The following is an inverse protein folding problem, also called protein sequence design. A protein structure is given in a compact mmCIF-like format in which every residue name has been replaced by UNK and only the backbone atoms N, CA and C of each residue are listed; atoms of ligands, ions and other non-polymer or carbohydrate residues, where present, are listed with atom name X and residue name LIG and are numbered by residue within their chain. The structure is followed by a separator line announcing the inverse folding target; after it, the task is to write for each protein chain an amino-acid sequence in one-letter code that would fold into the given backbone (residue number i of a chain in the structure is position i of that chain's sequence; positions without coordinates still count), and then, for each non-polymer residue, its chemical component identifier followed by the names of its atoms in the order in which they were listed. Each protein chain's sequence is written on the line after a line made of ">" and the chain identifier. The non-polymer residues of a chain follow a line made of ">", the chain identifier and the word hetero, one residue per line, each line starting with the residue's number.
data_IF_941924463112
#
_entry.id   IF_941924463112
#
_cell.length_a   1.000
_cell.length_b   1.000
_cell.length_c   1.000
_cell.angle_alpha   90.00
_cell.angle_beta   90.00
_cell.angle_gamma   90.00
#
_symmetry.space_group_name_H-M   'P 1'
#
loop_
_entity.id
_entity.type
_entity.pdbx_description
1 polymer ?
#
# COMPACT_ATOMS: atom_id res chain seq x y z
N UNK A 1 -25.38 14.79 -9.67
CA UNK A 1 -25.09 13.15 -9.58
C UNK A 1 -23.78 13.44 -8.86
N UNK A 2 -22.58 13.23 -7.84
CA UNK A 2 -21.74 12.62 -8.06
C UNK A 2 -21.17 11.65 -8.16
N UNK A 3 -20.57 10.79 -9.10
CA UNK A 3 -20.10 10.36 -9.60
C UNK A 3 -19.44 8.95 -8.64
N UNK A 4 -19.52 7.76 -9.41
CA UNK A 4 -18.71 6.87 -8.31
C UNK A 4 -17.47 7.63 -8.01
N UNK A 5 -16.92 7.25 -6.58
CA UNK A 5 -15.08 7.33 -6.86
C UNK A 5 -14.50 6.10 -7.30
N UNK A 6 -13.27 6.58 -7.43
CA UNK A 6 -12.47 5.63 -8.15
C UNK A 6 -11.44 5.22 -7.42
N UNK A 7 -10.99 3.92 -7.08
CA UNK A 7 -9.55 3.77 -6.37
C UNK A 7 -8.93 2.95 -7.30
N UNK A 8 -7.38 3.54 -7.25
CA UNK A 8 -5.95 2.74 -7.77
C UNK A 8 -5.59 2.05 -6.47
N UNK A 9 -5.55 0.73 -6.70
CA UNK A 9 -4.90 -0.39 -5.93
C UNK A 9 -3.70 -1.17 -6.60
N UNK A 10 -2.40 -1.20 -5.65
CA UNK A 10 -0.97 -1.76 -7.21
C UNK A 10 -1.49 -2.56 -5.86
N UNK A 11 -0.30 -3.82 -6.73
CA UNK A 11 -0.13 -5.39 -6.11
C UNK A 11 -1.46 -5.98 -5.84
N UNK A 12 -2.46 -6.01 -6.66
CA UNK A 12 -3.76 -6.94 -6.86
C UNK A 12 -3.88 -8.28 -6.64
N UNK A 13 -2.70 -8.88 -6.93
CA UNK A 13 -2.71 -10.23 -7.04
C UNK A 13 -3.08 -11.52 -6.29
N UNK A 14 -3.31 -10.50 -5.19
CA UNK A 14 -3.60 -11.72 -3.73
C UNK A 14 -3.42 -10.71 -2.47
N UNK A 15 -3.82 -11.33 -1.18
CA UNK A 15 -3.03 -10.81 0.07
C UNK A 15 -3.93 -9.79 0.02
N UNK A 16 -2.84 -8.95 0.98
CA UNK A 16 -3.68 -7.31 1.20
C UNK A 16 -4.51 -6.50 0.01
N UNK A 17 -3.53 -7.06 -0.90
CA UNK A 17 -4.22 -6.30 -2.19
C UNK A 17 -5.31 -6.78 -3.06
N UNK A 18 -5.54 -7.84 -2.99
CA UNK A 18 -6.85 -8.47 -3.76
C UNK A 18 -7.76 -8.30 -2.47
N UNK A 19 -8.04 -8.26 -1.13
CA UNK A 19 -8.65 -7.27 0.05
C UNK A 19 -8.85 -6.22 -0.20
N UNK A 20 -8.19 -5.32 -0.54
CA UNK A 20 -8.26 -4.13 -0.75
C UNK A 20 -9.09 -3.70 -1.85
N UNK A 21 -9.32 -4.53 -3.38
CA UNK A 21 -10.26 -4.16 -4.32
C UNK A 21 -11.75 -4.74 -3.53
N UNK A 22 -11.57 -6.22 -2.98
CA UNK A 22 -12.88 -6.28 -2.67
C UNK A 22 -13.44 -5.50 -1.97
N UNK A 23 -13.18 -4.52 -0.68
CA UNK A 23 -13.09 -3.63 -0.09
C UNK A 23 -13.65 -2.54 -0.77
N UNK A 24 -12.79 -2.17 -1.88
CA UNK A 24 -13.28 -0.73 -2.19
C UNK A 24 -14.57 -0.99 -3.08
N UNK A 25 -14.68 -2.15 -4.00
CA UNK A 25 -16.26 -2.33 -4.71
C UNK A 25 -17.11 -2.46 -3.67
N UNK A 26 -16.92 -3.28 -2.23
CA UNK A 26 -18.13 -3.09 -1.91
C UNK A 26 -18.69 -1.94 -0.88
N UNK A 27 -17.57 -0.95 -1.17
CA UNK A 27 -17.99 0.85 -0.18
C UNK A 27 -18.56 1.34 -1.81
N UNK A 28 -18.67 0.71 -3.20
CA UNK A 28 -19.48 1.20 -4.22
C UNK A 28 -18.26 1.87 -5.01
N UNK A 29 -17.13 2.04 -4.82
CA UNK A 29 -15.90 2.64 -5.59
C UNK A 29 -16.06 2.32 -7.54
N UNK A 30 -15.47 2.38 -8.24
CA UNK A 30 -14.40 2.04 -9.17
C UNK A 30 -13.40 2.02 -8.91
N UNK A 31 -12.82 0.79 -9.24
CA UNK A 31 -11.51 0.06 -8.87
C UNK A 31 -10.41 0.19 -10.20
N UNK A 32 -9.48 0.22 -10.21
CA UNK A 32 -8.20 0.13 -11.02
C UNK A 32 -7.48 -1.00 -10.16
N UNK A 33 -7.05 -2.51 -11.00
CA UNK A 33 -5.71 -2.85 -9.44
C UNK A 33 -5.11 -3.12 -10.36
N UNK A 34 -4.03 -3.12 -10.04
CA UNK A 34 -2.31 -3.53 -10.85
C UNK A 34 -1.71 -4.62 -10.21
N UNK A 35 -1.33 -5.76 -10.78
CA UNK A 35 -0.22 -6.21 -10.54
C UNK A 35 0.77 -7.51 -11.56
N UNK A 36 1.95 -7.41 -10.87
CA UNK A 36 2.86 -8.21 -11.93
C UNK A 36 2.40 -9.23 -12.70
N UNK A 37 1.55 -10.14 -12.01
CA UNK A 37 1.03 -11.21 -12.58
C UNK A 37 -0.31 -10.93 -12.77
N UNK A 38 -0.88 -12.35 -13.71
CA UNK A 38 -2.34 -12.43 -14.08
C UNK A 38 -3.13 -12.26 -12.72
N UNK A 39 -4.14 -11.71 -12.37
CA UNK A 39 -4.99 -11.64 -11.25
C UNK A 39 -5.60 -13.03 -11.91
N UNK A 40 -5.45 -14.03 -11.14
CA UNK A 40 -6.61 -15.38 -11.13
C UNK A 40 -7.74 -15.52 -10.38
N UNK A 41 -8.03 -14.40 -9.40
CA UNK A 41 -9.08 -14.58 -8.21
C UNK A 41 -9.89 -13.19 -8.70
N UNK A 42 -9.86 -12.53 -9.43
CA UNK A 42 -10.63 -11.17 -9.38
C UNK A 42 -11.29 -11.18 -10.73
N UNK A 43 -12.30 -10.84 -11.37
CA UNK A 43 -12.64 -11.01 -12.90
C UNK A 43 -13.13 -9.39 -13.15
N UNK A 44 -12.78 -8.82 -13.92
CA UNK A 44 -12.90 -7.92 -14.68
C UNK A 44 -14.60 -6.88 -14.76
N UNK A 45 -14.96 -5.99 -14.41
CA UNK A 45 -16.65 -5.31 -14.51
C UNK A 45 -16.36 -4.42 -15.24
N UNK A 46 -17.73 -3.89 -15.14
CA UNK A 46 -18.17 -2.41 -15.22
C UNK A 46 -17.61 -1.34 -13.98
N UNK A 47 -17.20 -1.86 -13.39
CA UNK A 47 -16.41 -1.27 -11.99
C UNK A 47 -14.73 -1.57 -11.81
N UNK A 48 -14.42 -3.00 -12.19
CA UNK A 48 -12.92 -3.16 -12.03
C UNK A 48 -12.25 -2.84 -13.41
N UNK A 49 -11.33 -2.98 -13.30
CA UNK A 49 -10.26 -2.91 -14.16
C UNK A 49 -9.03 -3.33 -13.56
N UNK A 50 -8.62 -4.52 -14.35
CA UNK A 50 -7.32 -5.64 -14.02
C UNK A 50 -6.47 -5.04 -14.97
N UNK A 51 -5.02 -4.98 -14.42
CA UNK A 51 -4.03 -4.36 -15.32
C UNK A 51 -2.22 -5.14 -15.09
N UNK A 52 -2.27 -5.59 -15.86
CA UNK A 52 -0.80 -6.48 -15.38
C UNK A 52 0.75 -5.28 -15.79
N UNK A 53 1.27 -5.34 -14.85
CA UNK A 53 2.31 -4.63 -15.04
C UNK A 53 3.51 -4.75 -14.02
N UNK A 54 4.44 -4.16 -13.90
CA UNK A 54 5.67 -3.97 -13.12
C UNK A 54 5.99 -2.75 -12.37
N UNK A 55 5.06 -2.54 -11.32
CA UNK A 55 4.91 -1.47 -10.96
C UNK A 55 6.67 -0.22 -10.60
N UNK A 56 7.58 -1.03 -10.88
CA UNK A 56 8.76 -0.89 -10.78
C UNK A 56 9.12 0.13 -12.13
N UNK A 57 8.33 -0.11 -13.41
CA UNK A 57 8.08 0.96 -14.66
C UNK A 57 7.17 1.78 -14.40
N UNK A 58 7.66 2.98 -14.85
CA UNK A 58 6.51 3.84 -15.16
C UNK A 58 5.70 4.06 -16.03
N UNK A 59 5.60 3.12 -17.25
CA UNK A 59 4.48 2.53 -17.95
C UNK A 59 3.57 1.97 -17.37
N UNK A 60 3.71 1.26 -16.08
CA UNK A 60 2.92 0.43 -15.43
C UNK A 60 1.78 2.12 -14.66
N UNK A 61 2.41 2.80 -14.31
CA UNK A 61 2.02 4.07 -13.34
C UNK A 61 1.51 4.76 -14.68
N UNK A 62 1.45 5.16 -15.73
CA UNK A 62 0.91 5.57 -16.93
C UNK A 62 -0.52 4.97 -17.04
N UNK A 63 -0.41 3.32 -17.52
CA UNK A 63 -1.50 2.78 -18.01
C UNK A 63 -2.44 2.48 -16.72
N UNK A 64 -2.00 2.50 -15.24
CA UNK A 64 -3.09 2.16 -14.38
C UNK A 64 -3.68 4.02 -14.38
N UNK A 65 -3.34 4.99 -14.28
CA UNK A 65 -3.87 6.06 -14.39
C UNK A 65 -4.86 6.68 -15.56
N UNK A 66 -4.32 6.22 -16.63
CA UNK A 66 -5.12 6.42 -17.98
C UNK A 66 -6.16 5.40 -18.14
N UNK A 67 -6.24 4.33 -17.58
CA UNK A 67 -7.15 3.45 -17.26
C UNK A 67 -8.65 4.03 -16.41
N UNK A 68 -7.70 4.53 -15.36
CA UNK A 68 -8.79 5.08 -14.18
C UNK A 68 -9.31 6.48 -14.65
N UNK A 69 -9.00 7.50 -15.74
CA UNK A 69 -9.07 8.33 -16.06
C UNK A 69 -10.26 8.11 -17.28
N UNK A 70 -9.66 7.33 -18.00
CA UNK A 70 -10.26 7.19 -19.76
C UNK A 70 -11.96 6.34 -18.94
N UNK A 71 -11.99 5.32 -18.03
CA UNK A 71 -13.15 4.41 -17.70
C UNK A 71 -14.15 4.94 -17.01
N UNK A 72 -13.51 6.09 -15.75
CA UNK A 72 -14.13 6.36 -14.76
C UNK A 72 -14.15 7.90 -14.33
N UNK A 73 -13.28 8.65 -15.16
CA UNK A 73 -13.38 9.98 -15.11
C UNK A 73 -12.37 11.11 -13.85
N UNK A 74 -11.97 10.48 -12.56
CA UNK A 74 -11.83 10.61 -11.47
C UNK A 74 -10.70 9.93 -11.32
N UNK A 75 -9.79 9.80 -9.78
CA UNK A 75 -8.87 8.91 -9.20
C UNK A 75 -8.79 9.90 -7.76
N UNK A 76 -9.78 8.97 -6.65
CA UNK A 76 -9.96 10.15 -5.34
C UNK A 76 -8.94 9.12 -4.53
N UNK A 77 -8.95 7.94 -4.84
CA UNK A 77 -7.87 6.71 -3.95
C UNK A 77 -6.72 6.47 -4.60
N UNK A 78 -5.42 6.63 -4.25
CA UNK A 78 -4.55 5.89 -4.72
C UNK A 78 -3.81 4.95 -3.18
N UNK A 79 -3.82 3.47 -3.65
CA UNK A 79 -3.25 2.71 -2.38
C UNK A 79 -1.79 2.17 -3.19
N UNK A 80 -1.15 2.87 -2.47
CA UNK A 80 0.21 2.01 -3.26
C UNK A 80 0.80 1.21 -1.77
N UNK A 81 0.06 -0.08 -2.32
CA UNK A 81 0.20 -1.68 -1.77
C UNK A 81 1.91 -2.57 -1.93
N UNK A 82 1.88 -2.59 -3.46
CA UNK A 82 2.20 -3.32 -4.49
C UNK A 82 3.98 -2.80 -3.67
N UNK A 83 4.92 -4.03 -3.37
CA UNK A 83 5.99 -4.51 -2.56
C UNK A 83 6.53 -5.65 -2.28
N UNK A 84 7.52 -5.88 -2.06
CA UNK A 84 8.24 -6.87 -1.03
C UNK A 84 9.42 -6.93 -0.01
N UNK A 85 9.51 -7.85 0.69
CA UNK A 85 9.81 -8.04 2.14
C UNK A 85 10.81 -9.14 2.07
N UNK A 86 11.75 -8.77 2.33
CA UNK A 86 13.59 -10.04 2.51
C UNK A 86 13.83 -9.75 3.49
N UNK A 87 13.65 -11.25 4.23
CA UNK A 87 14.38 -11.41 6.09
C UNK A 87 15.99 -11.82 5.56
N UNK A 88 16.63 -11.67 5.83
CA UNK A 88 18.25 -11.93 5.73
C UNK A 88 18.92 -10.92 6.39
N UNK A 89 20.13 -11.22 6.56
CA UNK A 89 20.91 -10.88 7.75
C UNK A 89 21.62 -9.64 7.28
N UNK A 90 21.92 -8.92 7.38
CA UNK A 90 22.35 -7.55 6.55
C UNK A 90 23.53 -7.69 5.84
N UNK A 91 24.75 -8.70 5.91
CA UNK A 91 25.87 -8.60 5.34
C UNK A 91 25.37 -10.04 3.98
N UNK A 92 24.40 -10.25 3.97
CA UNK A 92 24.24 -11.60 3.00
C UNK A 92 22.96 -11.00 1.88
N UNK A 93 22.92 -10.03 2.30
CA UNK A 93 21.97 -9.14 0.92
C UNK A 93 22.64 -8.72 -0.04
N UNK A 94 22.12 -8.81 -1.29
CA UNK A 94 22.89 -8.81 -2.51
C UNK A 94 22.97 -7.22 -3.00
N UNK A 95 23.40 -7.05 -3.75
CA UNK A 95 22.88 -5.42 -4.98
C UNK A 95 21.31 -5.81 -5.36
N UNK A 96 21.09 -6.76 -6.27
CA UNK A 96 20.24 -7.47 -7.01
C UNK A 96 19.55 -7.59 -5.87
N UNK A 97 19.33 -8.20 -4.72
CA UNK A 97 18.01 -7.66 -3.51
C UNK A 97 17.61 -6.49 -3.12
N UNK A 98 19.07 -5.42 -3.49
CA UNK A 98 18.81 -4.29 -2.88
C UNK A 98 17.89 -3.29 -4.10
N UNK A 99 18.48 -3.83 -5.31
CA UNK A 99 17.96 -3.35 -6.88
C UNK A 99 16.23 -3.96 -6.48
N UNK A 100 15.82 -4.98 -6.49
CA UNK A 100 14.56 -5.38 -6.02
C UNK A 100 14.04 -4.68 -5.43
N UNK A 101 14.00 -4.40 -3.58
CA UNK A 101 13.93 -3.49 -2.79
C UNK A 101 13.19 -2.64 -3.55
N UNK A 102 14.22 -1.29 -3.67
CA UNK A 102 14.24 -0.15 -4.55
C UNK A 102 13.55 -0.06 -5.74
N UNK A 103 13.07 -1.08 -6.61
CA UNK A 103 12.30 -0.90 -7.72
C UNK A 103 11.24 -1.26 -7.27
N UNK A 104 10.85 -2.43 -6.90
CA UNK A 104 9.47 -2.55 -5.98
C UNK A 104 8.50 -1.42 -5.46
N UNK A 105 9.82 -1.53 -4.21
CA UNK A 105 8.98 -0.16 -2.79
C UNK A 105 8.85 1.15 -3.26
N UNK A 106 10.13 1.72 -3.73
CA UNK A 106 10.20 3.33 -4.29
C UNK A 106 10.07 3.74 -5.31
N UNK A 107 9.95 3.59 -6.40
CA UNK A 107 10.08 3.69 -7.42
C UNK A 107 8.52 3.54 -8.24
N UNK A 108 7.97 2.11 -7.55
CA UNK A 108 6.50 1.57 -7.95
C UNK A 108 5.83 2.68 -7.10
N UNK A 109 6.10 3.21 -5.96
CA UNK A 109 5.48 4.29 -5.22
C UNK A 109 5.69 5.29 -5.80
N UNK A 110 6.92 6.03 -6.26
CA UNK A 110 7.15 7.16 -7.09
C UNK A 110 6.62 7.36 -7.85
N UNK A 111 6.66 6.59 -8.88
CA UNK A 111 5.77 6.69 -10.15
C UNK A 111 4.53 6.37 -10.51
N UNK A 112 3.92 5.69 -9.37
CA UNK A 112 2.35 5.85 -9.02
C UNK A 112 1.75 6.72 -8.40
N UNK A 113 2.38 7.45 -7.07
CA UNK A 113 2.10 8.53 -6.64
C UNK A 113 2.23 10.28 -7.49
N UNK A 114 3.38 9.63 -8.24
CA UNK A 114 3.87 11.25 -9.04
C UNK A 114 2.66 11.24 -10.24
N UNK A 115 2.17 10.20 -10.64
CA UNK A 115 0.96 10.14 -11.81
C UNK A 115 -0.38 10.33 -11.32
N UNK A 116 -0.79 9.76 -9.69
CA UNK A 116 -1.91 10.61 -9.85
C UNK A 116 -2.15 11.50 -9.64
N UNK A 117 -1.26 11.93 -8.41
CA UNK A 117 -1.41 13.40 -7.64
C UNK A 117 -1.30 14.02 -9.09
N UNK A 118 -1.14 14.26 -9.98
CA UNK A 118 -1.27 15.03 -11.11
C UNK A 118 -2.40 15.61 -11.70
N UNK A 119 -3.17 14.14 -11.55
CA UNK A 119 -4.81 14.13 -11.81
C UNK A 119 -5.52 14.64 -10.66
N UNK A 120 -4.83 14.39 -9.12
CA UNK A 120 -5.62 14.61 -8.17
C UNK A 120 -5.52 15.98 -7.83
N UNK A 121 -4.62 17.09 -8.56
CA UNK A 121 -4.83 18.66 -8.64
C UNK A 121 -5.36 18.99 -9.11
N UNK A 122 -5.81 18.16 -10.63
CA UNK A 122 -6.53 19.12 -11.54
C UNK A 122 -8.20 18.95 -10.56
N UNK A 123 -8.65 17.71 -9.83
CA UNK A 123 -9.52 17.92 -9.07
C UNK A 123 -9.44 18.33 -7.68
N UNK A 124 -8.42 19.08 -7.44
CA UNK A 124 -8.32 19.44 -6.07
C UNK A 124 -8.90 19.20 -4.55
N UNK A 125 -8.42 17.51 -5.19
CA UNK A 125 -9.03 16.55 -3.71
C UNK A 125 -8.45 15.29 -4.02
N UNK A 126 -8.11 14.66 -3.48
CA UNK A 126 -7.60 13.03 -3.47
C UNK A 126 -6.73 12.15 -2.21
N UNK A 127 -7.03 11.74 -1.85
CA UNK A 127 -6.18 10.42 -0.77
C UNK A 127 -5.16 9.33 -1.40
N UNK A 128 -3.88 9.40 -0.83
CA UNK A 128 -3.37 8.40 -0.88
C UNK A 128 -2.92 8.16 0.47
N UNK A 129 -2.80 6.36 0.14
CA UNK A 129 -2.52 5.64 1.35
C UNK A 129 -1.60 4.42 0.85
N UNK A 130 -0.23 4.63 1.29
CA UNK A 130 0.34 3.59 1.44
C UNK A 130 0.74 2.76 2.58
N UNK A 131 1.27 1.39 1.89
CA UNK A 131 1.23 0.35 2.76
C UNK A 131 2.96 0.06 2.82
N UNK A 132 3.05 0.68 4.18
CA UNK A 132 4.66 0.22 5.05
C UNK A 132 4.95 -0.78 5.79
N UNK A 133 5.48 -0.70 6.95
CA UNK A 133 5.35 -1.69 7.59
C UNK A 133 5.75 -1.59 9.08
N UNK A 134 4.89 -2.11 10.37
CA UNK A 134 5.48 -1.54 11.77
C UNK A 134 7.20 -1.83 11.85
N UNK A 135 8.23 -2.69 11.36
CA UNK A 135 9.19 -2.84 12.17
C UNK A 135 10.55 -1.86 11.21
N UNK A 136 9.44 -0.61 10.28
CA UNK A 136 10.47 0.72 9.93
C UNK A 136 10.64 1.16 10.90
N UNK A 137 9.89 1.49 12.02
CA UNK A 137 10.21 2.41 13.15
C UNK A 137 10.16 1.62 14.37
N UNK A 138 9.57 0.43 14.52
CA UNK A 138 9.33 -0.64 15.84
C UNK A 138 9.84 -1.67 15.60
N UNK A 139 11.23 -1.80 15.53
CA UNK A 139 12.02 -2.82 14.81
C UNK A 139 11.73 -4.39 16.07
N UNK A 140 11.81 -5.48 15.62
CA UNK A 140 11.44 -6.59 16.57
C UNK A 140 12.64 -7.41 16.21
N UNK A 141 13.23 -8.06 17.69
CA UNK A 141 14.30 -8.49 17.99
C UNK A 141 14.21 -10.20 17.06
N UNK A 142 14.98 -10.38 16.36
CA UNK A 142 14.83 -11.66 15.84
C UNK A 142 14.67 -11.87 14.25
N UNK A 143 14.09 -10.71 14.06
CA UNK A 143 13.85 -9.91 12.36
C UNK A 143 14.84 -9.33 11.31
N UNK A 144 15.28 -10.10 10.39
CA UNK A 144 16.66 -9.67 9.89
C UNK A 144 16.36 -8.59 8.64
N UNK A 145 15.71 -7.51 8.88
CA UNK A 145 14.67 -7.11 7.24
C UNK A 145 15.33 -5.43 7.09
N UNK A 146 16.40 -5.36 8.05
CA UNK A 146 17.21 -3.80 8.03
C UNK A 146 16.96 -3.27 6.23
N UNK A 147 17.53 -3.95 5.57
CA UNK A 147 17.25 -3.50 3.67
C UNK A 147 15.67 -2.87 3.44
N UNK A 148 15.02 -4.51 3.70
CA UNK A 148 13.25 -3.92 3.81
C UNK A 148 13.30 -2.98 3.63
N UNK A 149 13.66 -2.42 5.83
CA UNK A 149 13.28 -1.42 6.13
C UNK A 149 13.85 0.01 5.86
N UNK A 150 15.22 0.46 4.91
CA UNK A 150 15.49 1.41 4.23
C UNK A 150 14.10 1.73 3.51
N UNK A 151 13.65 1.10 2.15
CA UNK A 151 11.95 1.38 1.73
C UNK A 151 11.41 1.86 2.36
N UNK A 152 10.78 0.78 3.19
CA UNK A 152 9.28 1.05 3.81
C UNK A 152 9.62 2.38 5.27
N UNK A 153 10.65 2.58 5.78
CA UNK A 153 10.85 4.07 6.42
C UNK A 153 11.43 5.15 5.50
N UNK A 154 11.81 5.05 4.37
CA UNK A 154 11.71 6.14 3.47
C UNK A 154 10.00 6.47 2.65
N UNK A 155 9.43 5.67 3.22
CA UNK A 155 8.40 5.53 2.56
C UNK A 155 7.11 6.41 3.85
N UNK A 156 7.45 6.10 5.12
CA UNK A 156 7.05 6.93 6.35
C UNK A 156 7.28 7.98 5.90
N UNK A 157 8.39 8.58 5.84
CA UNK A 157 9.20 10.13 5.73
C UNK A 157 8.18 11.08 4.29
N UNK A 158 8.22 9.94 3.27
CA UNK A 158 7.86 10.32 2.31
C UNK A 158 6.04 11.06 2.20
N UNK A 159 5.55 10.24 2.87
CA UNK A 159 4.52 10.13 3.31
C UNK A 159 3.75 11.55 4.21
N UNK A 160 4.68 11.74 5.34
CA UNK A 160 4.34 13.16 6.02
C UNK A 160 4.98 14.32 5.48
N UNK A 161 6.08 14.16 4.52
CA UNK A 161 6.57 15.46 3.61
C UNK A 161 5.12 16.09 2.56
N UNK A 162 4.68 14.86 1.83
CA UNK A 162 3.87 14.94 0.77
C UNK A 162 2.48 15.67 1.39
N UNK A 163 2.16 15.06 2.72
CA UNK A 163 1.11 15.36 3.39
C UNK A 163 1.32 16.73 3.74
N UNK A 164 2.38 17.85 3.99
CA UNK A 164 2.29 18.98 4.13
C UNK A 164 2.98 19.74 2.96
N UNK A 165 3.46 18.92 1.98
CA UNK A 165 3.46 19.83 0.41
C UNK A 165 1.78 19.93 -0.19
N UNK A 166 1.21 18.90 -0.08
CA UNK A 166 -0.09 19.03 -0.63
C UNK A 166 -1.10 19.10 0.15
N UNK A 167 -1.19 20.20 1.52
CA UNK A 167 -2.12 20.28 2.17
C UNK A 167 -3.45 20.92 1.57
N UNK A 168 -2.32 22.47 1.33
CA UNK A 168 -3.17 23.28 0.61
C UNK A 168 -4.26 23.05 -1.14
N UNK A 169 -3.70 22.14 -1.28
CA UNK A 169 -4.62 21.21 -2.66
C UNK A 169 -5.22 20.75 -2.13
N UNK A 170 -5.35 19.75 -1.06
CA UNK A 170 -6.80 19.26 -0.71
C UNK A 170 -6.56 17.73 -0.91
N UNK A 171 -5.23 17.14 -1.09
CA UNK A 171 -4.66 15.97 -1.12
C UNK A 171 -4.26 15.29 -0.11
N UNK A 172 -4.03 14.58 0.40
CA UNK A 172 -4.15 13.71 1.82
C UNK A 172 -3.39 12.59 1.55
N UNK A 173 -2.22 12.50 2.51
CA UNK A 173 -1.01 11.61 2.10
C UNK A 173 -1.05 10.69 3.88
N UNK A 174 -1.09 9.49 3.61
CA UNK A 174 -1.12 8.69 5.23
C UNK A 174 -0.56 6.83 4.90
N UNK A 175 0.08 6.48 5.37
CA UNK A 175 0.47 5.45 5.65
C UNK A 175 0.06 4.20 6.54
N UNK A 176 -0.62 3.12 6.09
CA UNK A 176 -0.62 2.16 7.01
C UNK A 176 0.56 1.20 7.19
N UNK A 177 1.12 0.80 8.90
CA UNK A 177 1.98 0.33 8.79
C UNK A 177 2.18 -1.29 9.73
N UNK A 178 1.99 -2.10 8.74
CA UNK A 178 1.45 -3.75 9.27
C UNK A 178 2.31 -4.27 10.24
N UNK A 179 2.08 -4.87 11.01
CA UNK A 179 2.60 -6.07 11.65
C UNK A 179 2.16 -7.10 10.33
N UNK A 180 2.76 -8.97 11.08
CA UNK A 180 2.32 -9.54 10.85
C UNK A 180 1.28 -10.48 10.00
N UNK A 181 0.93 -10.21 8.73
CA UNK A 181 -0.27 -10.35 8.05
C UNK A 181 -0.28 -11.73 7.65
N UNK A 182 -1.29 -12.58 8.17
CA UNK A 182 -2.04 -13.65 7.67
C UNK A 182 -2.18 -13.68 5.64
N UNK A 183 -0.99 -13.88 4.95
CA UNK A 183 -1.04 -13.86 3.31
C UNK A 183 -0.09 -14.43 2.81
N UNK A 184 0.05 -14.75 1.59
CA UNK A 184 0.74 -15.85 0.73
C UNK A 184 1.85 -14.96 1.00
N UNK A 185 2.47 -14.57 1.61
CA UNK A 185 3.80 -13.58 1.28
C UNK A 185 4.87 -14.02 2.96
N UNK A 186 3.32 -14.30 3.91
CA UNK A 186 3.87 -14.76 5.09
C UNK A 186 3.22 -15.91 5.30
N UNK A 187 3.66 -17.46 5.04
CA UNK A 187 2.63 -18.48 4.91
C UNK A 187 2.88 -18.60 6.57
N UNK A 188 1.76 -19.87 7.11
CA UNK A 188 1.42 -20.04 8.20
C UNK A 188 2.55 -20.58 9.07
N UNK A 189 3.46 -19.75 9.91
CA UNK A 189 4.33 -20.03 10.76
C UNK A 189 3.64 -19.63 12.15
N UNK A 190 3.45 -21.12 12.83
CA UNK A 190 2.84 -20.89 14.30
C UNK A 190 3.87 -19.68 15.52
N UNK A 191 5.05 -19.43 15.39
CA UNK A 191 5.80 -18.66 15.73
C UNK A 191 5.64 -17.51 15.42
N UNK A 192 5.25 -16.84 14.26
CA UNK A 192 4.94 -15.86 13.95
C UNK A 192 3.65 -14.57 14.65
N UNK A 193 3.12 -15.84 14.89
CA UNK A 193 2.27 -14.91 16.61
C UNK A 193 2.94 -14.33 17.39
N UNK A 194 3.76 -15.18 17.70
CA UNK A 194 4.28 -14.46 19.38
C UNK A 194 4.90 -13.55 18.74
N UNK A 195 5.08 -13.00 17.64
CA UNK A 195 6.19 -11.96 17.73
C UNK A 195 5.25 -10.36 17.88
N UNK A 196 3.77 -10.37 18.41
CA UNK A 196 3.10 -9.87 18.58
C UNK A 196 2.65 -9.80 20.14
N UNK A 197 2.66 -9.13 20.94
CA UNK A 197 1.79 -9.37 22.02
C UNK A 197 0.13 -9.71 22.21
N UNK A 198 -0.21 -9.38 21.51
CA UNK A 198 -1.89 -10.21 21.41
C UNK A 198 -1.88 -11.54 20.92
N UNK A 199 -0.86 -11.59 20.17
CA UNK A 199 -0.31 -13.62 20.07
C UNK A 199 -1.38 -13.73 18.80
N UNK A 200 -1.26 -12.93 18.34
CA UNK A 200 -2.30 -13.21 16.56
C UNK A 200 -1.49 -12.52 15.69
N UNK A 201 -1.62 -12.90 14.34
CA UNK A 201 -1.08 -12.20 13.30
C UNK A 201 -2.61 -11.35 12.65
N UNK A 202 -2.36 -10.41 12.48
CA UNK A 202 -3.43 -9.57 11.45
C UNK A 202 -3.83 -10.49 10.40
N UNK A 203 -5.08 -10.07 9.91
CA UNK A 203 -5.97 -10.43 9.12
C UNK A 203 -6.10 -9.55 7.92
N UNK A 204 -5.78 -9.79 6.69
CA UNK A 204 -6.26 -8.72 5.56
C UNK A 204 -7.48 -8.19 5.84
N UNK A 205 -8.23 -8.21 6.54
CA UNK A 205 -9.39 -7.18 6.94
C UNK A 205 -9.16 -6.18 7.73
N UNK A 206 -8.26 -6.53 8.74
CA UNK A 206 -7.59 -5.77 9.49
C UNK A 206 -7.11 -4.25 9.19
N UNK A 207 -5.89 -5.10 8.00
CA UNK A 207 -5.25 -3.78 6.73
C UNK A 207 -6.09 -3.06 5.91
N UNK A 208 -7.29 -3.60 5.46
CA UNK A 208 -8.65 -3.54 4.48
C UNK A 208 -9.50 -2.20 5.03
N UNK A 209 -9.54 -2.23 6.52
CA UNK A 209 -10.78 -1.22 7.12
C UNK A 209 -9.64 -0.23 7.91
N UNK A 210 -8.53 -0.31 8.15
CA UNK A 210 -7.51 0.68 8.50
C UNK A 210 -7.30 1.52 7.11
N UNK A 211 -7.18 0.79 6.17
CA UNK A 211 -6.93 1.82 4.71
C UNK A 211 -8.32 2.33 4.48
N UNK A 212 -9.59 1.96 4.70
CA UNK A 212 -11.00 2.38 4.32
C UNK A 212 -10.65 3.68 5.18
N UNK A 213 -10.47 3.50 6.75
CA UNK A 213 -10.85 4.83 7.40
C UNK A 213 -9.87 5.78 7.23
N UNK A 214 -8.67 5.88 6.45
CA UNK A 214 -7.79 6.35 5.96
C UNK A 214 -8.55 7.54 4.57
N UNK A 215 -9.01 6.05 3.76
CA UNK A 215 -9.23 6.54 2.58
C UNK A 215 -11.06 7.95 2.79
N UNK A 216 -11.21 7.81 4.10
CA UNK A 216 -12.49 8.51 4.16
C UNK A 216 -12.36 9.61 5.28
N UNK A 217 -11.52 9.56 6.18
CA UNK A 217 -11.12 10.82 7.40
C UNK A 217 -10.77 11.92 6.87
N UNK A 218 -11.49 12.68 6.50
CA UNK A 218 -11.15 13.97 5.67
C UNK A 218 -10.36 14.65 6.62
N UNK A 219 -10.40 14.70 7.68
CA UNK A 219 -8.80 15.29 8.41
C UNK A 219 -7.60 14.66 8.68
N UNK A 220 -7.69 13.48 8.72
CA UNK A 220 -6.42 12.84 8.60
C UNK A 220 -5.23 12.81 7.24
N UNK A 221 -4.09 13.54 7.76
CA UNK A 221 -3.13 13.61 6.65
C UNK A 221 -1.50 13.53 7.15
N UNK A 222 -0.78 12.71 6.71
CA UNK A 222 0.53 12.87 7.32
C UNK A 222 0.45 11.50 8.70
N UNK A 223 -0.45 10.47 8.54
CA UNK A 223 -0.54 9.57 9.93
C UNK A 223 -0.13 8.63 9.22
N UNK A 224 1.02 7.97 9.82
CA UNK A 224 1.22 6.21 9.68
C UNK A 224 0.61 5.55 11.01
N UNK A 225 -0.96 4.96 10.50
CA UNK A 225 -1.61 3.61 11.35
C UNK A 225 -0.78 2.52 11.10
N UNK A 226 -0.31 2.52 12.61
CA UNK A 226 0.28 1.06 12.96
C UNK A 226 -0.96 0.07 13.18
N UNK A 227 -0.62 -1.03 12.49
CA UNK A 227 -1.90 -2.05 12.44
C UNK A 227 -1.12 -3.25 12.84
N UNK A 228 -0.47 -3.77 14.11
CA UNK A 228 0.73 -4.54 14.62
C UNK A 228 0.36 -4.96 15.51
N UNK A 229 -0.79 -5.30 16.21
CA UNK A 229 -1.26 -6.48 17.34
C UNK A 229 -0.32 -5.40 18.57
N UNK A 230 0.02 -4.49 18.36
CA UNK A 230 0.88 -3.87 19.86
C UNK A 230 2.31 -3.84 20.05
N UNK A 231 2.74 -4.44 19.16
CA UNK A 231 4.43 -5.04 19.01
C UNK A 231 5.25 -4.08 19.58
N UNK A 232 5.16 -2.84 20.01
CA UNK A 232 6.21 -1.92 20.35
C UNK A 232 5.99 -1.91 21.95
N UNK A 233 4.40 -2.46 22.49
CA UNK A 233 4.21 -2.60 24.06
C UNK A 233 4.52 -4.11 24.43
N UNK A 234 5.84 -4.47 24.00
CA UNK A 234 6.07 -5.41 24.67
C UNK A 234 6.69 -5.44 25.53
N UNK A 235 6.24 -6.62 26.87
CA UNK A 235 6.80 -5.98 28.54
C UNK A 235 8.16 -7.13 28.47
N UNK A 236 8.84 -6.18 29.13
CA UNK A 236 10.19 -6.57 29.22
C UNK A 236 10.39 -8.08 29.95
#
# INVERSE_FOLDING_TARGET
>A
MSGKKTAIVTGASGGIGAGLVEGFLAQGYNVVATSHESNQRLAPSDTLVLLEGDVGKQRTASQAVDAAINNFGTIDVLVNNAGIFLNKPFLDFTIEDFDALVSANLLGFFYMTQRAVKEMLKQKSGCVVTITAALADRPIAGTNGSVSMITKGGLNAATQNLATEYAEDGIRFNAVAPGVVNTPMHPDDPDDSTLHPTMKKATVKDIVDAVLYLAHAGYVSGEILHVDGAAPARRW
#
